data_IF_051186972940
#
_entry.id   IF_051186972940
#
_cell.length_a   1.000
_cell.length_b   1.000
_cell.length_c   1.000
_cell.angle_alpha   90.00
_cell.angle_beta   90.00
_cell.angle_gamma   90.00
#
_symmetry.space_group_name_H-M   'P 1'
#
loop_
_entity.id
_entity.type
_entity.pdbx_description
1 polymer ?
#
# COMPACT_ATOMS: atom_id res chain seq x y z
N UNK A 1 28.26 -16.56 17.87
CA UNK A 1 28.33 -16.60 16.52
C UNK A 1 27.06 -15.41 15.71
N UNK A 2 27.10 -14.47 15.22
CA UNK A 2 26.75 -13.05 14.74
C UNK A 2 26.17 -13.47 13.32
N UNK A 3 24.40 -13.89 13.73
CA UNK A 3 23.70 -13.54 12.30
C UNK A 3 23.97 -12.42 11.72
N UNK A 4 24.55 -12.14 10.44
CA UNK A 4 24.65 -10.95 9.66
C UNK A 4 23.24 -11.28 8.61
N UNK A 5 22.54 -10.26 9.23
CA UNK A 5 20.97 -9.91 8.58
C UNK A 5 21.78 -8.69 7.31
N UNK A 6 21.93 -9.71 6.43
CA UNK A 6 21.86 -8.79 4.88
C UNK A 6 20.62 -7.51 4.76
N UNK A 7 20.52 -6.57 4.91
CA UNK A 7 19.42 -6.08 4.52
C UNK A 7 19.01 -6.21 2.99
N UNK A 8 17.68 -6.97 2.55
CA UNK A 8 17.68 -7.00 1.09
C UNK A 8 17.25 -5.59 0.27
N UNK A 9 17.71 -5.54 -0.22
CA UNK A 9 18.08 -4.44 -1.57
C UNK A 9 16.51 -4.52 -2.25
N UNK A 10 16.12 -2.78 -1.49
CA UNK A 10 14.56 -2.24 -1.90
C UNK A 10 14.74 -2.65 -3.84
N UNK A 11 16.26 -2.23 -3.90
CA UNK A 11 15.89 -2.39 -5.96
C UNK A 11 15.09 -3.87 -6.49
N UNK A 12 15.97 -4.89 -6.01
CA UNK A 12 15.52 -6.21 -6.14
C UNK A 12 13.65 -6.55 -6.02
N UNK A 13 13.07 -5.99 -4.85
CA UNK A 13 11.75 -5.37 -4.75
C UNK A 13 11.00 -5.39 -5.92
N UNK A 14 10.90 -3.96 -6.36
CA UNK A 14 10.68 -3.57 -7.74
C UNK A 14 10.78 -4.53 -9.39
N UNK A 15 11.99 -4.79 -8.87
CA UNK A 15 12.55 -5.48 -10.57
C UNK A 15 11.86 -6.23 -10.52
N UNK A 16 10.92 -7.60 -9.84
CA UNK A 16 10.83 -9.05 -10.02
C UNK A 16 9.11 -8.78 -10.39
N UNK A 17 8.19 -7.38 -9.42
CA UNK A 17 7.34 -7.20 -9.89
C UNK A 17 6.77 -6.98 -11.11
N UNK A 18 7.70 -6.78 -12.16
CA UNK A 18 8.08 -6.56 -13.54
C UNK A 18 7.90 -7.32 -14.45
N UNK A 19 8.40 -9.22 -13.84
CA UNK A 19 8.90 -10.13 -14.42
C UNK A 19 7.72 -11.12 -14.52
N UNK A 20 6.25 -11.13 -14.02
CA UNK A 20 5.75 -12.52 -13.98
C UNK A 20 4.58 -12.10 -15.07
N UNK A 21 5.08 -11.00 -16.47
CA UNK A 21 4.16 -11.41 -17.68
C UNK A 21 4.54 -11.15 -18.71
N UNK A 22 4.87 -12.53 -19.47
CA UNK A 22 5.28 -12.53 -20.48
C UNK A 22 5.67 -14.11 -21.09
N UNK A 23 4.41 -14.81 -21.15
CA UNK A 23 4.71 -16.27 -22.06
C UNK A 23 3.79 -16.71 -22.50
N UNK A 24 3.45 -16.15 -24.01
CA UNK A 24 2.56 -16.14 -25.32
C UNK A 24 3.08 -17.51 -25.72
N UNK A 25 2.52 -18.70 -25.74
CA UNK A 25 2.65 -20.20 -26.81
C UNK A 25 1.96 -20.14 -27.33
N UNK A 26 2.20 -19.82 -28.45
CA UNK A 26 0.80 -20.31 -29.71
C UNK A 26 0.95 -21.66 -29.66
N UNK A 27 -0.56 -22.43 -30.18
CA UNK A 27 -0.80 -23.55 -31.18
C UNK A 27 -1.95 -24.20 -30.62
N UNK A 28 -3.10 -24.63 -31.43
CA UNK A 28 -3.71 -25.55 -31.13
C UNK A 28 -5.56 -25.51 -31.30
N UNK A 29 -6.23 -25.68 -32.02
CA UNK A 29 -7.71 -25.81 -32.17
C UNK A 29 -8.62 -26.72 -31.09
N UNK A 30 -9.34 -26.63 -30.54
CA UNK A 30 -10.36 -27.60 -30.11
C UNK A 30 -11.16 -27.30 -29.15
N UNK A 31 -12.64 -26.89 -29.32
CA UNK A 31 -13.63 -27.11 -29.16
C UNK A 31 -14.43 -26.86 -27.65
N UNK A 32 -15.32 -26.08 -26.86
CA UNK A 32 -16.13 -25.89 -26.17
C UNK A 32 -15.95 -26.78 -24.81
N UNK A 33 -15.72 -25.71 -23.69
CA UNK A 33 -16.60 -26.11 -22.62
C UNK A 33 -16.87 -24.18 -21.84
N UNK A 34 -18.17 -24.49 -21.85
CA UNK A 34 -18.49 -22.97 -20.75
C UNK A 34 -18.02 -23.03 -19.82
N UNK A 35 -18.22 -21.71 -18.99
CA UNK A 35 -18.35 -20.90 -17.73
C UNK A 35 -17.55 -21.37 -16.68
N UNK A 36 -16.34 -20.27 -16.31
CA UNK A 36 -16.35 -19.73 -15.21
C UNK A 36 -15.58 -18.31 -15.31
N UNK A 37 -16.09 -17.23 -15.65
CA UNK A 37 -15.59 -16.31 -15.79
C UNK A 37 -15.62 -15.99 -13.53
N UNK A 38 -14.52 -16.59 -13.06
CA UNK A 38 -14.35 -16.57 -11.67
C UNK A 38 -13.28 -14.88 -12.55
N UNK A 39 -13.58 -13.57 -11.78
CA UNK A 39 -12.95 -12.65 -11.71
C UNK A 39 -11.75 -12.79 -10.87
N UNK A 40 -10.64 -13.08 -11.32
CA UNK A 40 -9.30 -12.63 -10.70
C UNK A 40 -9.57 -11.24 -10.72
N UNK A 41 -9.53 -10.76 -9.70
CA UNK A 41 -9.65 -9.45 -9.34
C UNK A 41 -8.25 -8.52 -9.49
N UNK A 42 -7.94 -8.30 -10.78
CA UNK A 42 -6.65 -7.40 -10.67
C UNK A 42 -6.50 -6.82 -9.52
N UNK A 43 -5.46 -7.49 -8.25
CA UNK A 43 -4.89 -7.01 -7.44
C UNK A 43 -3.93 -5.47 -7.68
N UNK A 44 -3.49 -5.31 -9.02
CA UNK A 44 -3.11 -4.31 -9.87
C UNK A 44 -3.80 -2.92 -10.17
N UNK A 45 -5.21 -2.88 -10.03
CA UNK A 45 -6.18 -2.33 -9.92
C UNK A 45 -6.49 -0.84 -8.91
N UNK A 46 -5.88 -1.59 -7.32
CA UNK A 46 -5.93 -1.38 -6.56
C UNK A 46 -4.38 0.17 -6.27
N UNK A 47 -3.71 -0.47 -6.88
CA UNK A 47 -2.60 0.58 -6.58
C UNK A 47 -1.84 1.86 -7.47
N UNK A 48 -3.05 2.46 -8.55
CA UNK A 48 -2.63 3.48 -9.56
C UNK A 48 -3.39 4.38 -8.24
N UNK A 49 -2.56 5.14 -7.83
CA UNK A 49 -2.87 5.99 -6.90
C UNK A 49 -2.62 7.37 -7.68
N UNK A 50 -3.90 8.17 -7.92
CA UNK A 50 -3.48 9.25 -8.29
C UNK A 50 -3.14 10.44 -7.49
N UNK A 51 -2.78 11.77 -8.09
CA UNK A 51 -2.12 12.79 -7.34
C UNK A 51 -3.33 14.01 -6.61
N UNK A 52 -4.67 13.43 -6.49
CA UNK A 52 -5.71 14.06 -6.20
C UNK A 52 -6.58 13.10 -5.35
N UNK A 53 -6.56 13.52 -3.94
CA UNK A 53 -7.80 12.98 -2.86
C UNK A 53 -8.54 12.42 -3.35
N UNK A 54 -9.47 11.04 -3.20
CA UNK A 54 -10.25 10.40 -3.74
C UNK A 54 -11.50 11.07 -2.73
N UNK A 55 -12.74 10.91 -2.90
CA UNK A 55 -13.77 11.01 -1.91
C UNK A 55 -13.57 9.78 -0.99
N UNK A 56 -13.97 9.85 0.26
CA UNK A 56 -14.11 8.26 0.99
C UNK A 56 -15.65 7.53 0.26
N UNK A 57 -15.48 6.46 0.72
CA UNK A 57 -16.68 5.50 0.49
C UNK A 57 -17.52 5.27 1.38
N UNK A 58 -17.38 5.68 2.39
CA UNK A 58 -18.35 5.50 3.54
C UNK A 58 -18.31 7.18 4.31
N UNK A 59 -19.14 7.27 5.05
CA UNK A 59 -19.68 9.00 5.67
C UNK A 59 -18.78 8.52 6.92
N UNK A 60 -18.26 9.96 7.49
CA UNK A 60 -17.65 10.29 8.52
C UNK A 60 -17.89 9.52 9.62
N UNK A 61 -19.31 9.06 10.16
CA UNK A 61 -19.52 8.92 11.15
C UNK A 61 -19.71 6.82 11.29
N UNK A 62 -19.36 6.34 9.88
CA UNK A 62 -19.69 5.54 10.06
C UNK A 62 -18.67 4.32 10.04
N UNK A 63 -17.45 4.33 10.79
CA UNK A 63 -16.87 3.73 11.77
C UNK A 63 -16.79 3.48 13.51
N UNK A 64 -18.05 4.32 13.62
CA UNK A 64 -18.02 4.59 15.39
C UNK A 64 -18.91 2.79 15.82
N UNK A 65 -18.46 3.07 16.99
CA UNK A 65 -17.78 3.98 18.28
C UNK A 65 -15.94 3.25 17.63
N UNK A 66 -15.59 2.82 17.02
CA UNK A 66 -13.90 2.91 16.96
C UNK A 66 -13.46 4.08 17.04
N UNK A 67 -13.96 4.99 15.82
CA UNK A 67 -13.37 6.42 15.16
C UNK A 67 -14.35 7.04 15.07
N UNK A 68 -14.26 8.03 15.76
CA UNK A 68 -15.49 9.18 15.90
C UNK A 68 -15.57 9.83 14.61
N UNK A 69 -16.91 10.44 14.58
CA UNK A 69 -17.17 11.14 13.12
C UNK A 69 -16.35 12.63 12.93
N UNK A 70 -16.02 12.94 14.30
CA UNK A 70 -15.02 14.64 13.66
C UNK A 70 -13.44 14.45 13.36
N UNK A 71 -12.95 13.00 14.10
CA UNK A 71 -11.72 12.32 14.17
C UNK A 71 -11.59 12.33 12.46
N UNK A 72 -12.53 11.22 12.09
CA UNK A 72 -12.62 11.21 10.79
C UNK A 72 -12.78 12.20 9.51
N UNK A 73 -13.40 13.65 9.77
CA UNK A 73 -13.79 14.63 8.79
C UNK A 73 -12.47 15.53 9.10
N UNK A 74 -11.61 15.87 10.43
CA UNK A 74 -10.65 16.54 10.66
C UNK A 74 -9.35 15.63 9.94
N UNK A 75 -9.46 14.17 9.64
CA UNK A 75 -8.13 13.54 9.64
C UNK A 75 -8.11 13.54 7.36
N UNK A 76 -9.39 13.62 7.26
CA UNK A 76 -9.77 13.37 5.85
C UNK A 76 -9.35 15.02 5.14
N UNK A 77 -10.50 15.99 5.61
CA UNK A 77 -10.38 17.44 4.99
C UNK A 77 -9.53 17.93 5.22
N UNK A 78 -8.28 17.86 6.17
CA UNK A 78 -7.73 19.14 7.03
C UNK A 78 -6.45 18.29 6.67
N UNK A 79 -5.85 17.03 7.46
CA UNK A 79 -4.87 16.54 7.17
C UNK A 79 -4.38 15.92 6.12
N UNK A 80 -4.62 14.80 5.63
CA UNK A 80 -4.89 14.04 4.30
C UNK A 80 -4.77 15.35 2.92
N UNK A 81 -6.07 16.13 3.35
CA UNK A 81 -6.11 17.46 1.90
C UNK A 81 -4.82 18.16 2.18
N UNK A 82 -4.36 18.31 3.21
CA UNK A 82 -3.34 19.43 3.25
C UNK A 82 -2.21 18.21 2.27
N UNK A 83 -1.84 17.39 2.45
CA UNK A 83 -0.67 16.38 1.49
C UNK A 83 -0.93 16.24 0.04
N UNK A 84 -2.53 16.18 -0.58
CA UNK A 84 -2.99 16.15 -1.56
C UNK A 84 -2.58 17.56 -2.14
N UNK A 85 -3.28 18.46 -1.73
CA UNK A 85 -3.03 19.76 -2.27
C UNK A 85 -0.73 20.73 -2.33
N UNK A 86 -0.37 20.46 -1.28
CA UNK A 86 0.86 20.17 -1.58
C UNK A 86 1.40 19.33 -2.19
N UNK A 87 1.18 18.29 -2.57
CA UNK A 87 1.62 17.56 -3.21
C UNK A 87 1.40 18.18 -5.07
N UNK A 88 -0.09 18.92 -5.35
CA UNK A 88 -0.58 19.27 -6.41
C UNK A 88 0.78 20.80 -6.57
N UNK A 89 1.33 21.15 -5.75
CA UNK A 89 2.09 22.35 -5.58
C UNK A 89 3.63 21.78 -6.18
N UNK A 90 3.95 20.96 -6.07
CA UNK A 90 5.33 20.31 -6.18
C UNK A 90 5.20 19.38 -7.07
N UNK A 91 4.15 18.51 -7.49
CA UNK A 91 4.05 18.07 -8.76
C UNK A 91 4.04 19.72 -10.29
N UNK A 92 3.50 20.58 -10.04
CA UNK A 92 3.76 21.61 -10.77
C UNK A 92 5.61 22.25 -10.98
N UNK A 93 6.01 22.04 -9.38
CA UNK A 93 7.22 22.55 -9.74
C UNK A 93 8.11 21.78 -9.79
N UNK A 94 8.55 20.99 -10.11
CA UNK A 94 9.09 19.29 -10.38
C UNK A 94 8.59 18.94 -12.11
N UNK A 95 7.53 19.49 -12.88
CA UNK A 95 7.00 18.87 -13.98
C UNK A 95 6.95 17.91 -14.10
N UNK A 96 6.15 16.73 -13.16
CA UNK A 96 6.05 15.59 -13.11
C UNK A 96 4.79 14.89 -14.09
N UNK A 97 4.88 14.24 -14.57
CA UNK A 97 3.86 13.44 -15.80
C UNK A 97 2.95 12.89 -14.54
N UNK A 98 1.55 13.71 -14.77
CA UNK A 98 0.60 13.15 -13.74
C UNK A 98 -0.42 11.94 -14.74
N UNK A 99 -0.24 11.58 -15.87
CA UNK A 99 -1.09 10.56 -17.00
C UNK A 99 0.20 9.20 -15.89
N UNK A 100 0.85 9.05 -15.48
CA UNK A 100 1.99 7.80 -14.71
C UNK A 100 0.95 7.94 -13.08
N UNK A 101 0.85 6.77 -12.87
CA UNK A 101 0.40 6.05 -10.89
C UNK A 101 1.63 7.26 -10.37
N UNK A 102 1.32 7.62 -9.10
CA UNK A 102 2.29 8.45 -8.13
C UNK A 102 3.22 7.64 -7.47
N UNK A 103 3.18 5.94 -7.52
CA UNK A 103 3.78 4.71 -7.49
C UNK A 103 5.03 4.98 -8.38
N UNK A 104 4.89 5.47 -9.63
CA UNK A 104 6.22 5.42 -10.32
C UNK A 104 7.10 6.71 -9.82
N UNK A 105 6.69 7.64 -8.91
CA UNK A 105 7.43 8.74 -8.88
C UNK A 105 8.20 8.53 -7.36
N UNK A 106 7.04 7.78 -6.42
CA UNK A 106 7.56 7.27 -5.16
C UNK A 106 8.66 6.34 -5.41
N UNK A 107 8.76 4.92 -6.48
CA UNK A 107 9.50 4.29 -6.78
C UNK A 107 10.80 4.90 -6.90
N UNK A 108 11.25 6.32 -7.28
CA UNK A 108 12.53 6.84 -7.46
C UNK A 108 12.88 7.96 -6.77
N UNK A 109 11.85 8.22 -5.65
CA UNK A 109 11.85 9.58 -4.86
C UNK A 109 12.96 9.89 -4.34
N UNK A 110 14.43 9.36 -4.32
CA UNK A 110 15.21 9.96 -4.13
C UNK A 110 16.12 10.87 -5.09
N UNK A 111 14.82 11.05 -6.31
CA UNK A 111 15.58 11.88 -7.32
C UNK A 111 14.54 13.47 -7.40
N UNK A 112 13.37 13.20 -6.37
CA UNK A 112 12.79 14.59 -6.20
C UNK A 112 12.65 15.12 -5.04
N UNK A 113 12.59 16.33 -4.42
CA UNK A 113 12.53 17.38 -3.58
C UNK A 113 12.07 16.40 -2.26
N UNK A 114 12.53 17.02 -1.21
CA UNK A 114 12.13 16.51 0.35
C UNK A 114 10.37 17.26 0.03
N UNK A 115 9.40 18.11 -0.30
CA UNK A 115 8.49 18.79 -0.66
C UNK A 115 7.92 17.34 -1.05
N UNK A 116 8.01 16.78 -2.53
CA UNK A 116 7.78 15.70 -3.31
C UNK A 116 7.47 14.37 -2.43
N UNK A 117 8.56 14.19 -1.86
CA UNK A 117 8.94 12.98 -0.51
C UNK A 117 7.77 12.98 0.55
N UNK A 118 7.55 13.99 1.00
CA UNK A 118 6.62 14.02 2.06
C UNK A 118 5.06 14.17 1.75
N UNK A 119 4.97 14.93 1.08
CA UNK A 119 3.49 15.19 0.43
C UNK A 119 3.25 14.10 -0.75
N UNK A 120 3.87 14.01 -1.69
CA UNK A 120 3.64 12.35 -2.04
C UNK A 120 3.55 10.94 -1.49
N UNK A 121 4.25 10.85 -0.64
CA UNK A 121 4.01 9.82 0.56
C UNK A 121 3.60 10.21 1.22
N UNK A 122 2.76 11.16 1.93
CA UNK A 122 1.42 11.88 3.19
C UNK A 122 0.27 11.17 2.08
N UNK A 123 0.10 11.73 1.27
CA UNK A 123 -0.96 11.04 0.37
C UNK A 123 -1.32 9.88 0.03
N UNK A 124 -0.46 9.39 -0.49
CA UNK A 124 -0.13 7.68 -0.66
C UNK A 124 -0.89 7.03 0.18
N UNK A 125 -0.07 7.31 1.27
CA UNK A 125 -0.12 6.83 2.66
C UNK A 125 -1.71 6.62 3.53
N UNK A 126 -2.34 7.72 2.99
CA UNK A 126 -3.79 8.02 3.06
C UNK A 126 -4.65 7.67 1.97
N UNK A 127 -4.16 7.84 1.00
CA UNK A 127 -5.59 6.36 0.15
C UNK A 127 -5.46 5.71 0.37
N UNK A 128 -4.30 4.78 0.39
CA UNK A 128 -4.28 3.31 1.21
C UNK A 128 -4.67 3.35 2.20
N UNK A 129 -4.81 3.87 3.15
CA UNK A 129 -5.47 4.10 4.48
C UNK A 129 -6.62 3.79 4.45
N UNK A 130 -7.45 4.87 3.60
CA UNK A 130 -8.85 5.39 3.37
C UNK A 130 -9.60 3.76 2.57
N UNK A 131 -8.67 3.07 1.85
CA UNK A 131 -8.81 1.88 0.92
C UNK A 131 -9.25 0.74 1.79
N UNK A 132 -8.41 0.20 2.79
CA UNK A 132 -8.20 -0.15 3.81
C UNK A 132 -9.54 -0.62 4.78
N UNK A 133 -9.68 0.51 5.28
CA UNK A 133 -11.41 0.83 6.44
C UNK A 133 -12.47 0.41 5.65
N UNK A 134 -13.12 -0.09 6.28
CA UNK A 134 -14.83 -0.34 6.09
C UNK A 134 -15.46 -0.52 7.57
N UNK A 135 -16.71 -0.22 7.16
CA UNK A 135 -17.82 -0.09 8.24
C UNK A 135 -17.93 -1.38 8.49
N UNK A 136 -18.22 -2.14 7.64
CA UNK A 136 -18.25 -3.63 7.72
C UNK A 136 -17.06 -4.69 7.74
N UNK A 137 -16.08 -4.33 8.64
CA UNK A 137 -15.16 -5.45 8.66
C UNK A 137 -15.47 -6.64 9.13
N UNK A 138 -14.75 -7.94 9.09
CA UNK A 138 -14.52 -8.86 9.09
C UNK A 138 -13.80 -8.74 10.23
N UNK A 139 -13.93 -9.67 11.16
CA UNK A 139 -12.95 -9.71 12.27
C UNK A 139 -11.69 -10.13 12.07
N UNK A 140 -11.42 -10.95 10.61
CA UNK A 140 -10.37 -11.89 10.60
C UNK A 140 -10.59 -12.02 9.22
N UNK A 141 -9.26 -11.76 8.27
CA UNK A 141 -8.81 -12.09 6.94
C UNK A 141 -9.30 -13.50 6.35
N UNK A 142 -9.79 -13.72 5.67
CA UNK A 142 -9.86 -15.09 4.50
C UNK A 142 -9.69 -15.00 3.38
N UNK A 143 -9.65 -16.17 2.54
CA UNK A 143 -8.91 -16.71 1.79
C UNK A 143 -7.75 -16.76 1.74
N UNK A 144 -6.84 -16.05 0.68
CA UNK A 144 -5.82 -16.51 0.00
C UNK A 144 -4.54 -15.35 0.90
N UNK A 145 -5.54 -14.46 1.28
CA UNK A 145 -4.58 -13.64 2.57
C UNK A 145 -4.86 -14.22 4.14
N UNK A 146 -5.35 -15.02 4.26
CA UNK A 146 -4.89 -15.93 5.38
C UNK A 146 -4.38 -16.97 5.36
N UNK A 147 -4.62 -17.57 4.36
CA UNK A 147 -3.10 -18.59 3.97
C UNK A 147 -2.19 -17.73 3.89
N UNK A 148 -1.69 -16.87 3.45
CA UNK A 148 -0.22 -16.09 3.60
C UNK A 148 0.16 -15.50 4.69
N UNK A 149 -0.93 -15.06 5.36
CA UNK A 149 -0.93 -14.67 7.19
C UNK A 149 -0.54 -16.03 7.79
N UNK A 150 -0.91 -17.32 7.77
CA UNK A 150 -0.40 -18.28 9.02
C UNK A 150 0.58 -18.54 8.44
N UNK A 151 0.62 -19.06 6.52
CA UNK A 151 2.32 -19.27 6.11
C UNK A 151 3.31 -18.47 6.67
N UNK A 152 3.21 -17.17 6.55
CA UNK A 152 4.21 -16.42 6.99
C UNK A 152 4.41 -16.10 8.61
N UNK A 153 3.40 -15.85 9.20
CA UNK A 153 3.65 -15.48 10.54
C UNK A 153 2.82 -16.86 11.67
N UNK A 154 2.58 -17.85 10.53
CA UNK A 154 1.90 -19.74 11.89
C UNK A 154 0.61 -19.04 12.65
N UNK A 155 0.11 -17.80 12.60
CA UNK A 155 -0.88 -17.61 12.98
C UNK A 155 -1.31 -16.04 12.64
N UNK A 156 -2.47 -15.92 12.52
CA UNK A 156 -3.31 -14.59 12.43
C UNK A 156 -2.91 -13.73 14.30
N UNK A 157 -2.82 -14.33 14.74
CA UNK A 157 -2.90 -13.79 16.42
C UNK A 157 -1.56 -13.25 16.65
N UNK A 158 -0.35 -14.10 15.65
CA UNK A 158 1.43 -13.81 15.79
C UNK A 158 1.35 -12.92 14.80
N UNK A 159 0.90 -12.64 13.65
CA UNK A 159 0.72 -11.48 13.02
C UNK A 159 0.38 -10.19 13.60
N UNK A 160 -0.90 -10.08 14.13
CA UNK A 160 -1.39 -8.78 15.17
C UNK A 160 -0.19 -8.54 16.31
N UNK A 161 0.49 -9.49 16.52
CA UNK A 161 1.23 -9.04 17.77
C UNK A 161 2.43 -8.72 16.99
N UNK A 162 3.03 -8.44 15.81
CA UNK A 162 4.09 -8.25 15.14
C UNK A 162 3.75 -6.96 14.68
N UNK A 163 2.45 -6.88 14.36
CA UNK A 163 2.38 -5.48 13.45
C UNK A 163 1.77 -4.51 14.15
N UNK A 164 1.35 -4.72 15.52
CA UNK A 164 0.84 -3.78 16.82
C UNK A 164 2.60 -3.62 17.41
N UNK A 165 3.29 -4.21 17.12
CA UNK A 165 4.67 -4.33 18.02
C UNK A 165 5.46 -3.09 16.98
N UNK A 166 5.23 -3.29 15.85
CA UNK A 166 5.96 -2.87 14.61
C UNK A 166 5.52 -1.11 14.92
N UNK A 167 3.84 -0.85 14.80
CA UNK A 167 3.20 0.75 15.51
C UNK A 167 3.83 1.09 16.60
N UNK A 168 3.71 0.57 17.35
CA UNK A 168 3.56 1.09 18.85
C UNK A 168 5.00 1.19 19.41
N UNK A 169 6.28 0.52 18.38
CA UNK A 169 7.54 0.88 18.98
C UNK A 169 7.75 1.84 17.85
N UNK A 170 7.41 2.47 16.64
CA UNK A 170 8.26 3.40 16.34
C UNK A 170 7.63 4.63 16.62
N UNK A 171 9.40 5.09 16.68
CA UNK A 171 9.67 6.15 17.45
C UNK A 171 9.50 7.60 16.62
N UNK A 172 8.60 8.42 17.14
CA UNK A 172 8.10 9.71 16.66
C UNK A 172 7.04 9.37 15.62
N UNK A 173 6.53 10.01 14.26
CA UNK A 173 5.61 9.34 13.52
C UNK A 173 5.65 8.81 12.66
N UNK A 174 5.05 8.27 11.86
CA UNK A 174 5.19 7.06 11.03
C UNK A 174 3.79 6.00 10.83
N UNK A 175 4.23 5.23 10.30
CA UNK A 175 3.22 3.75 9.41
C UNK A 175 3.84 2.52 9.59
N UNK A 176 2.73 1.72 10.15
CA UNK A 176 2.69 -0.04 9.97
C UNK A 176 2.52 -0.21 8.75
N UNK A 177 3.36 -1.55 8.47
CA UNK A 177 3.05 -2.10 6.86
C UNK A 177 2.89 -3.61 7.25
N UNK A 178 2.06 -4.21 6.26
CA UNK A 178 1.80 -5.55 5.64
C UNK A 178 2.74 -5.74 4.30
N UNK A 179 3.56 -5.80 4.42
CA UNK A 179 4.24 -6.11 2.99
C UNK A 179 4.54 -7.84 2.20
N UNK A 180 4.68 -7.93 0.80
CA UNK A 180 4.60 -9.03 0.13
C UNK A 180 5.78 -8.86 -0.15
N UNK A 181 6.85 -9.74 0.26
CA UNK A 181 8.43 -9.85 -0.04
C UNK A 181 8.68 -10.36 -1.04
N UNK A 182 9.60 -9.92 -1.47
CA UNK A 182 10.48 -10.86 -3.00
C UNK A 182 10.31 -12.24 -3.25
N UNK A 183 10.13 -12.93 -2.00
CA UNK A 183 10.00 -14.39 -1.67
C UNK A 183 8.71 -14.85 -1.69
N UNK A 184 7.56 -13.89 -2.26
CA UNK A 184 6.15 -14.34 -1.71
C UNK A 184 5.47 -14.10 -1.13
N UNK A 185 6.25 -14.20 0.36
CA UNK A 185 6.01 -13.89 1.73
C UNK A 185 5.26 -12.79 1.99
N UNK A 186 4.57 -12.85 3.22
CA UNK A 186 4.20 -11.40 4.42
C UNK A 186 5.54 -11.24 4.95
N UNK A 187 5.99 -9.76 5.16
CA UNK A 187 6.83 -9.40 6.36
C UNK A 187 5.60 -8.15 6.72
N UNK A 188 6.10 -7.61 8.31
CA UNK A 188 5.88 -6.35 8.98
C UNK A 188 6.77 -5.68 8.63
N UNK A 189 6.21 -4.29 8.61
CA UNK A 189 8.00 -3.51 9.15
C UNK A 189 7.32 -1.92 9.38
N UNK A 190 7.80 -0.66 9.57
CA UNK A 190 7.53 0.44 9.70
C UNK A 190 8.71 1.40 9.17
N UNK A 191 8.18 2.41 9.12
CA UNK A 191 8.44 3.68 8.21
C UNK A 191 8.24 5.06 9.10
N UNK A 192 9.31 5.58 8.88
CA UNK A 192 9.40 6.98 9.75
C UNK A 192 8.33 8.12 8.92
N UNK A 193 7.80 9.00 9.79
CA UNK A 193 7.26 10.28 9.04
C UNK A 193 5.66 10.08 7.45
N UNK A 194 6.39 10.25 6.47
CA UNK A 194 5.48 9.73 5.39
C UNK A 194 6.09 9.09 4.47
N UNK A 195 7.14 8.51 5.07
CA UNK A 195 7.76 7.39 4.00
C UNK A 195 7.12 6.14 3.88
N UNK A 196 7.05 5.41 2.73
CA UNK A 196 6.65 4.20 2.57
C UNK A 196 7.78 2.92 1.80
N UNK A 197 6.97 2.09 1.68
CA UNK A 197 7.81 0.21 1.10
C UNK A 197 7.94 0.79 -0.21
N UNK A 198 7.13 1.42 -0.81
CA UNK A 198 7.61 1.87 -2.31
C UNK A 198 8.96 2.96 -2.52
N UNK A 199 9.45 3.59 -1.44
CA UNK A 199 10.53 4.46 -1.90
C UNK A 199 11.74 3.77 -2.05
N UNK A 200 12.51 4.13 -2.77
CA UNK A 200 13.98 3.90 -3.14
C UNK A 200 14.86 4.33 -1.93
N UNK A 201 14.35 4.64 -0.53
CA UNK A 201 15.34 5.58 0.29
C UNK A 201 15.68 4.28 1.23
#
# INVERSE_FOLDING_TARGET
MKLTENPISRRKFLSNSSKAGLAVGLVGSGILSACSNEAKGDAQAILATSFTQTPLSFDFGALEPHIDAMTMEIHFTKHAAGYAKNLGEAVGEENVDTNKPLEDVLAKISNYSTKMRNNGGGHYNHELFWQIMTPDAAERPEGDLAEAINSSFGSFEAFVEQFEAAAKTRFGSGWAWLVVGEDNKLSVGSTPNQDNPLMDI
#
